data_IF_221057781226
#
_entry.id   IF_221057781226
#
_cell.length_a   1.000
_cell.length_b   1.000
_cell.length_c   1.000
_cell.angle_alpha   90.00
_cell.angle_beta   90.00
_cell.angle_gamma   90.00
#
_symmetry.space_group_name_H-M   'P 1'
#
loop_
_entity.id
_entity.type
_entity.pdbx_description
1 polymer ?
#
# COMPACT_ATOMS: atom_id res chain seq x y z
N UNK A 1 7.92 6.01 -12.71
CA UNK A 1 7.30 5.17 -13.73
C UNK A 1 6.28 4.22 -13.11
N UNK A 2 6.77 3.25 -12.34
CA UNK A 2 5.89 2.28 -11.70
C UNK A 2 5.78 2.55 -10.19
N UNK A 3 4.56 2.70 -9.71
CA UNK A 3 4.32 2.96 -8.30
C UNK A 3 2.83 3.01 -8.00
N UNK A 4 2.38 2.15 -7.09
CA UNK A 4 0.98 2.10 -6.70
C UNK A 4 0.55 3.39 -6.00
N UNK A 5 -0.74 3.70 -6.08
CA UNK A 5 -1.28 4.90 -5.45
C UNK A 5 -1.03 4.90 -3.94
N UNK A 6 -0.50 6.00 -3.43
CA UNK A 6 -0.21 6.12 -2.00
C UNK A 6 -1.42 5.71 -1.17
N UNK A 7 -1.15 5.09 -0.03
CA UNK A 7 -2.22 4.64 0.87
C UNK A 7 -3.20 5.78 1.15
N UNK A 8 -4.48 5.42 1.29
CA UNK A 8 -5.52 6.40 1.55
C UNK A 8 -6.50 5.89 2.59
N UNK A 9 -6.56 6.57 3.74
CA UNK A 9 -7.46 6.17 4.82
C UNK A 9 -8.92 6.35 4.41
N UNK A 10 -9.14 7.16 3.38
CA UNK A 10 -10.49 7.42 2.89
C UNK A 10 -10.82 6.51 1.71
N UNK A 11 -10.19 5.35 1.67
CA UNK A 11 -10.41 4.39 0.59
C UNK A 11 -10.09 2.97 1.06
N UNK A 12 -11.13 2.21 1.39
CA UNK A 12 -10.95 0.83 1.85
C UNK A 12 -10.34 -0.03 0.76
N UNK A 13 -9.33 -0.81 1.12
CA UNK A 13 -8.65 -1.68 0.18
C UNK A 13 -9.04 -3.14 0.41
N UNK A 14 -8.68 -4.00 -0.53
CA UNK A 14 -8.98 -5.42 -0.43
C UNK A 14 -7.87 -6.26 -1.06
N UNK A 15 -8.12 -7.58 -1.16
CA UNK A 15 -7.15 -8.49 -1.75
C UNK A 15 -6.69 -7.99 -3.11
N UNK A 16 -5.37 -7.88 -3.28
CA UNK A 16 -4.82 -7.41 -4.54
C UNK A 16 -4.53 -5.92 -4.54
N UNK A 17 -5.25 -5.19 -3.69
CA UNK A 17 -5.05 -3.75 -3.59
C UNK A 17 -3.61 -3.38 -3.31
N UNK A 18 -3.01 -2.59 -4.20
CA UNK A 18 -1.63 -2.17 -4.03
C UNK A 18 -1.53 -0.66 -3.82
N UNK A 19 -0.55 -0.24 -3.03
CA UNK A 19 -0.36 1.18 -2.74
C UNK A 19 1.12 1.49 -2.52
N UNK A 20 1.41 2.76 -2.24
CA UNK A 20 2.78 3.20 -2.00
C UNK A 20 2.91 3.89 -0.66
N UNK A 21 4.09 3.78 -0.06
CA UNK A 21 4.34 4.40 1.24
C UNK A 21 5.79 4.17 1.68
N UNK A 22 6.38 5.20 2.28
CA UNK A 22 7.76 5.12 2.74
C UNK A 22 8.71 4.89 1.58
N UNK A 23 8.26 5.22 0.38
CA UNK A 23 9.09 5.05 -0.80
C UNK A 23 8.95 3.66 -1.40
N UNK A 24 8.21 2.80 -0.72
CA UNK A 24 7.99 1.44 -1.20
C UNK A 24 6.54 1.22 -1.59
N UNK A 25 6.19 -0.02 -1.92
CA UNK A 25 4.84 -0.37 -2.31
C UNK A 25 4.29 -1.50 -1.45
N UNK A 26 3.11 -1.29 -0.87
CA UNK A 26 2.48 -2.29 -0.03
C UNK A 26 1.30 -2.94 -0.74
N UNK A 27 1.09 -4.22 -0.47
CA UNK A 27 -0.01 -4.97 -1.08
C UNK A 27 -0.83 -5.71 -0.03
N UNK A 28 -2.13 -5.42 0.01
CA UNK A 28 -3.03 -6.05 0.97
C UNK A 28 -3.29 -7.51 0.59
N UNK A 29 -3.92 -8.24 1.49
CA UNK A 29 -4.23 -9.65 1.26
C UNK A 29 -5.74 -9.86 1.18
N UNK A 30 -6.49 -8.95 1.78
CA UNK A 30 -7.95 -9.05 1.79
C UNK A 30 -8.57 -7.73 2.21
N UNK A 31 -9.90 -7.72 2.35
CA UNK A 31 -10.62 -6.52 2.75
C UNK A 31 -10.01 -5.92 4.02
N UNK A 32 -9.72 -4.63 3.97
CA UNK A 32 -9.13 -3.94 5.12
C UNK A 32 -9.50 -2.46 5.11
N UNK A 33 -9.82 -1.92 6.29
CA UNK A 33 -10.20 -0.52 6.42
C UNK A 33 -8.97 0.34 6.67
N UNK A 34 -9.19 1.64 6.87
CA UNK A 34 -8.11 2.58 7.11
C UNK A 34 -7.17 2.05 8.19
N UNK A 35 -6.00 1.56 7.78
CA UNK A 35 -5.02 1.02 8.71
C UNK A 35 -3.60 1.31 8.22
N UNK A 36 -2.71 1.63 9.15
CA UNK A 36 -1.32 1.93 8.82
C UNK A 36 -0.64 0.72 8.19
N UNK A 37 -0.30 0.83 6.90
CA UNK A 37 0.36 -0.24 6.15
C UNK A 37 1.80 -0.47 6.61
N UNK A 38 2.23 -1.72 6.56
CA UNK A 38 3.58 -2.05 6.98
C UNK A 38 3.65 -2.47 8.44
N UNK A 39 2.81 -1.86 9.27
CA UNK A 39 2.79 -2.18 10.69
C UNK A 39 1.92 -3.41 10.97
N UNK A 40 1.00 -3.69 10.05
CA UNK A 40 0.10 -4.84 10.21
C UNK A 40 0.33 -5.85 9.10
N UNK A 41 0.17 -7.13 9.42
CA UNK A 41 0.36 -8.20 8.44
C UNK A 41 -0.52 -7.97 7.22
N UNK A 42 -1.60 -7.24 7.40
CA UNK A 42 -2.52 -6.95 6.30
C UNK A 42 -1.78 -6.40 5.09
N UNK A 43 -0.95 -5.40 5.32
CA UNK A 43 -0.17 -4.79 4.24
C UNK A 43 1.27 -5.28 4.26
N UNK A 44 1.75 -5.76 3.11
CA UNK A 44 3.11 -6.26 3.00
C UNK A 44 3.83 -5.65 1.80
N UNK A 45 5.08 -5.27 2.00
CA UNK A 45 5.87 -4.67 0.92
C UNK A 45 6.01 -5.63 -0.25
N UNK A 46 5.51 -5.23 -1.41
CA UNK A 46 5.58 -6.06 -2.61
C UNK A 46 6.52 -5.44 -3.64
N UNK A 47 7.40 -4.57 -3.18
CA UNK A 47 8.35 -3.93 -4.07
C UNK A 47 8.69 -2.51 -3.64
N UNK A 48 9.23 -1.72 -4.57
CA UNK A 48 9.61 -0.34 -4.27
C UNK A 48 8.81 0.63 -5.14
N UNK A 49 8.71 1.88 -4.69
CA UNK A 49 7.99 2.90 -5.42
C UNK A 49 8.95 3.89 -6.07
N UNK A 50 8.75 4.16 -7.36
CA UNK A 50 9.61 5.08 -8.07
C UNK A 50 9.00 6.46 -8.18
N UNK A 51 9.73 7.47 -7.71
CA UNK A 51 9.25 8.84 -7.75
C UNK A 51 10.40 9.83 -7.52
N UNK A 52 10.16 11.09 -7.85
CA UNK A 52 11.18 12.11 -7.67
C UNK A 52 10.81 13.12 -6.61
N UNK A 53 11.81 13.61 -5.89
CA UNK A 53 11.60 14.59 -4.82
C UNK A 53 12.60 15.72 -4.91
#
# INVERSE_FOLDING_TARGET
>A
ATCATAWSSSSVYTNGGTVSYNGRNYTAKWWTQNERPGTSDVWADKGACGTGS
#
